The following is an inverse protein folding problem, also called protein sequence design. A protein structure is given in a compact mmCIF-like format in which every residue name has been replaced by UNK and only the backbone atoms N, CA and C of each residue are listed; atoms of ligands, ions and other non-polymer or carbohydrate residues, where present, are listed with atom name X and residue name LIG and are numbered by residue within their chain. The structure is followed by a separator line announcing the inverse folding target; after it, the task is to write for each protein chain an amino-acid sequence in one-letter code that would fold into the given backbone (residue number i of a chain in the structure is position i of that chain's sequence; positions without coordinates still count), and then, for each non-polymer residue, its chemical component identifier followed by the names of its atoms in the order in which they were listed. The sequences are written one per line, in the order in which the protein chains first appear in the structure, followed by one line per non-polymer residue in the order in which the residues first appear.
data_IF_675360347685
#
_entry.id   IF_675360347685
#
_cell.length_a   1.000
_cell.length_b   1.000
_cell.length_c   1.000
_cell.angle_alpha   90.00
_cell.angle_beta   90.00
_cell.angle_gamma   90.00
#
_symmetry.space_group_name_H-M   'P 1'
#
loop_
_entity.id
_entity.type
_entity.pdbx_description
1 polymer ?
#
# COMPACT_ATOMS: atom_id res chain seq x y z
N UNK A 1 -6.28 7.23 -13.21
CA UNK A 1 -7.20 8.29 -11.90
C UNK A 1 -6.08 7.93 -10.86
N UNK A 2 -4.69 8.77 -10.43
CA UNK A 2 -4.44 8.51 -9.64
C UNK A 2 -4.60 9.84 -8.90
N UNK A 3 -5.55 9.75 -7.92
CA UNK A 3 -5.75 10.51 -7.10
C UNK A 3 -6.25 9.84 -5.22
N UNK A 4 -5.02 9.50 -5.21
CA UNK A 4 -5.38 8.66 -3.66
C UNK A 4 -3.84 9.04 -3.58
N UNK A 5 -3.46 9.89 -3.27
CA UNK A 5 -1.89 10.11 -2.46
C UNK A 5 -1.88 10.97 -1.43
N UNK A 6 -1.17 10.77 -0.64
CA UNK A 6 -0.80 12.40 0.79
C UNK A 6 -0.62 13.77 0.21
N UNK A 7 -0.29 14.00 -0.94
CA UNK A 7 -0.20 15.31 -1.38
C UNK A 7 -1.72 16.17 -1.80
N UNK A 8 -2.74 15.46 -1.90
CA UNK A 8 -3.58 16.01 -2.39
C UNK A 8 -4.65 16.74 -1.23
N UNK A 9 -4.40 16.73 0.49
CA UNK A 9 -4.82 17.11 1.22
C UNK A 9 -3.81 18.55 2.03
N UNK A 10 -4.49 19.78 1.58
CA UNK A 10 -4.04 20.81 1.94
C UNK A 10 -3.75 21.25 3.59
N UNK A 11 -4.52 20.42 4.37
CA UNK A 11 -4.61 20.06 5.63
C UNK A 11 -3.40 19.03 6.80
N UNK A 12 -2.58 19.85 6.96
CA UNK A 12 -1.73 19.04 7.80
C UNK A 12 -2.09 17.87 8.73
N UNK A 13 -3.64 18.13 9.23
CA UNK A 13 -4.22 17.02 10.04
C UNK A 13 -4.96 15.83 9.01
N UNK A 14 -5.49 16.56 7.84
CA UNK A 14 -6.16 15.51 6.84
C UNK A 14 -5.16 14.33 6.09
N UNK A 15 -3.58 15.03 5.77
CA UNK A 15 -2.43 14.61 5.21
C UNK A 15 -2.14 13.45 6.46
N UNK A 16 -2.20 13.20 7.90
CA UNK A 16 -1.59 12.56 8.98
C UNK A 16 -2.94 11.43 8.74
N UNK A 17 -4.26 11.94 8.75
CA UNK A 17 -5.28 10.98 8.68
C UNK A 17 -5.33 9.45 7.37
N UNK A 18 -4.52 10.43 6.09
CA UNK A 18 -4.54 9.71 5.30
C UNK A 18 -2.90 8.74 5.15
N UNK A 19 -1.96 9.36 6.22
CA UNK A 19 -1.01 8.45 6.07
C UNK A 19 -1.39 7.27 7.05
N UNK A 20 -1.95 7.51 8.37
CA UNK A 20 -2.45 6.28 9.37
C UNK A 20 -3.45 5.27 8.12
N UNK A 21 -4.12 5.91 7.22
CA UNK A 21 -4.86 4.98 5.88
C UNK A 21 -4.00 4.00 5.50
N UNK A 22 -3.00 4.62 5.05
CA UNK A 22 -1.73 3.90 4.32
C UNK A 22 -1.00 2.44 5.25
N UNK A 23 -0.58 2.99 6.47
CA UNK A 23 0.18 2.11 7.46
C UNK A 23 -0.25 0.48 7.43
N UNK A 24 0.68 -0.07 8.07
CA UNK A 24 1.00 -1.44 7.30
C UNK A 24 -0.39 -1.97 8.09
N UNK A 25 -1.06 -3.41 7.83
CA UNK A 25 -1.99 -3.86 8.23
C UNK A 25 -1.74 -5.40 8.53
N UNK A 26 -1.01 -5.94 8.88
CA UNK A 26 -0.45 -7.18 9.49
C UNK A 26 -1.66 -7.97 9.67
N UNK A 27 -2.98 -7.85 9.77
CA UNK A 27 -3.85 -8.61 10.36
C UNK A 27 -5.22 -9.04 9.40
N UNK A 28 -4.44 -7.89 8.14
CA UNK A 28 -5.72 -7.81 6.82
C UNK A 28 -7.06 -7.56 7.43
N UNK A 29 -7.01 -6.49 7.99
CA UNK A 29 -8.66 -5.74 8.03
C UNK A 29 -8.78 -5.00 6.99
N UNK A 30 -10.27 -5.03 6.64
CA UNK A 30 -10.07 -3.91 5.61
C UNK A 30 -10.45 -2.81 6.15
N UNK A 31 -10.23 -1.62 4.96
CA UNK A 31 -10.56 -0.06 5.20
C UNK A 31 -11.57 0.16 6.17
N UNK A 32 -12.86 -0.53 5.72
CA UNK A 32 -13.99 0.36 6.64
C UNK A 32 -13.66 -0.54 8.19
N UNK A 33 -12.91 -1.19 7.89
CA UNK A 33 -13.35 -2.21 10.07
C UNK A 33 -12.33 -1.11 10.58
N UNK A 34 -10.83 -0.61 9.46
CA UNK A 34 -9.95 0.04 10.58
C UNK A 34 -10.69 1.74 10.98
N UNK A 35 -11.60 2.02 9.82
CA UNK A 35 -12.08 3.68 9.83
C UNK A 35 -12.94 3.54 10.95
N UNK A 36 -13.84 2.38 11.96
CA UNK A 36 -14.35 2.54 12.84
C UNK A 36 -13.95 2.94 14.51
N UNK A 37 -12.40 3.40 13.87
CA UNK A 37 -11.47 3.44 15.31
C UNK A 37 -11.06 4.95 15.00
N UNK A 38 -11.52 5.39 14.32
CA UNK A 38 -10.98 6.87 14.32
C UNK A 38 -12.01 7.85 14.48
N UNK A 39 -11.69 8.81 15.34
CA UNK A 39 -12.58 9.51 16.66
C UNK A 39 -12.13 11.07 16.13
N UNK A 40 -11.40 10.83 15.29
CA UNK A 40 -11.14 12.72 14.48
C UNK A 40 -12.10 13.17 14.09
N UNK A 41 -12.95 12.77 13.26
CA UNK A 41 -14.05 13.42 12.50
C UNK A 41 -14.40 12.88 10.93
N UNK A 42 -15.15 13.23 10.59
CA UNK A 42 -16.12 12.64 9.12
C UNK A 42 -14.97 12.93 8.66
N UNK A 43 -14.54 14.20 8.45
CA UNK A 43 -13.04 14.34 7.32
C UNK A 43 -11.98 13.55 7.43
N UNK A 44 -11.30 13.18 8.83
CA UNK A 44 -10.19 11.96 8.59
C UNK A 44 -10.99 10.79 8.22
N UNK A 45 -11.79 10.49 8.76
CA UNK A 45 -12.56 9.49 8.18
C UNK A 45 -12.36 8.96 6.72
N UNK A 46 -13.15 10.05 5.87
CA UNK A 46 -13.08 10.13 4.52
C UNK A 46 -11.45 9.68 3.77
N UNK A 47 -10.84 11.00 4.88
CA UNK A 47 -9.50 10.76 3.93
C UNK A 47 -8.21 9.85 4.12
N UNK A 48 -8.72 8.98 5.35
CA UNK A 48 -8.28 7.79 5.74
C UNK A 48 -9.09 6.23 4.91
N UNK A 49 -10.63 6.52 4.46
CA UNK A 49 -10.65 5.47 3.64
C UNK A 49 -9.86 5.67 2.39
N UNK A 50 -9.86 7.28 1.78
CA UNK A 50 -9.46 7.07 0.40
C UNK A 50 -8.05 6.55 -0.14
N UNK A 51 -7.30 7.16 1.50
CA UNK A 51 -5.48 6.61 0.99
C UNK A 51 -5.60 5.00 1.33
N UNK A 52 -6.37 4.36 2.51
CA UNK A 52 -6.34 3.26 2.68
C UNK A 52 -6.84 1.73 1.29
N UNK A 53 -7.74 2.32 0.73
CA UNK A 53 -8.18 1.88 -0.26
C UNK A 53 -7.29 1.67 -1.51
N UNK A 54 -6.75 3.18 -1.88
CA UNK A 54 -6.10 3.21 -2.78
C UNK A 54 -4.38 2.15 -2.56
N UNK A 55 -4.47 2.93 -1.51
CA UNK A 55 -2.80 1.51 -0.91
C UNK A 55 -2.75 -0.08 -1.13
N UNK A 56 -4.38 -0.20 -0.54
CA UNK A 56 -4.94 -1.63 -0.61
C UNK A 56 -4.89 -2.54 -2.67
N UNK A 57 -5.27 -1.79 -3.28
CA UNK A 57 -5.42 -1.65 -4.79
C UNK A 57 -3.89 -1.87 -5.03
N UNK A 58 -2.92 -0.63 -4.99
CA UNK A 58 -1.82 -0.96 -5.11
C UNK A 58 -1.18 -2.02 -5.13
N UNK A 59 -1.16 -2.93 -3.82
CA UNK A 59 -0.33 -3.87 -2.98
C UNK A 59 -1.36 -5.19 -3.71
N UNK A 60 -2.42 -4.98 -4.33
CA UNK A 60 -2.94 -5.79 -5.25
C UNK A 60 -2.76 -5.97 -6.42
N UNK A 61 -2.46 -5.07 -7.23
CA UNK A 61 -1.39 -5.11 -8.03
C UNK A 61 -0.67 -5.18 -8.33
N UNK A 62 0.69 -4.81 -7.44
CA UNK A 62 1.90 -5.67 -7.36
C UNK A 62 1.71 -6.75 -6.79
N UNK A 63 1.04 -7.46 -6.15
CA UNK A 63 0.91 -9.02 -6.06
C UNK A 63 0.30 -9.22 -6.71
N UNK A 64 -0.46 -9.18 -7.75
CA UNK A 64 -0.70 -9.77 -9.20
C UNK A 64 0.23 -9.92 -10.58
N UNK A 65 0.95 -8.67 -10.26
CA UNK A 65 2.21 -8.53 -11.35
C UNK A 65 3.35 -9.19 -10.97
N UNK A 66 3.59 -9.51 -9.78
CA UNK A 66 4.72 -10.06 -9.10
C UNK A 66 4.38 -11.85 -9.35
N UNK A 67 2.74 -12.11 -9.55
CA UNK A 67 2.24 -13.47 -9.34
C UNK A 67 2.34 -13.70 -10.90
N UNK A 68 2.15 -13.03 -12.03
CA UNK A 68 2.37 -13.05 -13.12
C UNK A 68 3.45 -13.47 -13.76
N UNK A 69 4.67 -12.69 -12.84
CA UNK A 69 6.15 -13.11 -13.20
C UNK A 69 6.21 -14.68 -12.61
N UNK A 70 5.82 -15.56 -12.30
CA UNK A 70 5.77 -16.95 -11.97
C UNK A 70 5.41 -17.76 -12.73
N UNK A 71 4.48 -17.72 -13.79
CA UNK A 71 3.94 -18.76 -14.97
C UNK A 71 5.61 -19.45 -15.56
N UNK A 72 5.33 -20.19 -14.56
CA UNK A 72 6.54 -21.25 -15.01
C UNK A 72 6.38 -22.04 -16.33
N UNK A 73 6.19 -22.44 -17.27
CA UNK A 73 5.95 -23.57 -18.35
C UNK A 73 6.78 -24.53 -17.99
N UNK A 74 5.54 -26.12 -17.49
CA UNK A 74 5.88 -27.29 -16.78
C UNK A 74 7.00 -27.87 -17.52
N UNK A 75 7.74 -28.26 -16.49
CA UNK A 75 8.75 -28.85 -16.65
C UNK A 75 9.37 -29.73 -15.11
N UNK A 76 8.79 -30.51 -14.40
CA UNK A 76 9.71 -31.35 -13.42
C UNK A 76 11.12 -31.12 -12.72
N UNK A 77 10.41 -30.50 -11.40
CA UNK A 77 11.80 -31.14 -10.32
C UNK A 77 11.20 -29.54 -9.26
N UNK A 78 10.64 -30.26 -7.91
CA UNK A 78 11.23 -29.76 -6.63
C UNK A 78 10.97 -28.35 -5.87
N UNK A 79 9.76 -28.45 -5.15
CA UNK A 79 9.75 -26.95 -5.09
C UNK A 79 10.26 -26.80 -3.26
N UNK A 80 11.60 -26.36 -3.46
CA UNK A 80 11.91 -25.39 -2.71
C UNK A 80 11.27 -24.20 -2.05
N UNK A 81 10.62 -23.60 -1.03
CA UNK A 81 9.88 -22.73 -0.58
C UNK A 81 11.59 -21.67 -0.28
N UNK A 82 11.65 -20.94 -1.33
CA UNK A 82 12.71 -20.20 -0.92
C UNK A 82 12.39 -18.69 -0.67
N UNK A 83 12.67 -17.95 0.47
CA UNK A 83 12.05 -16.78 1.02
C UNK A 83 12.11 -15.89 -0.14
N UNK A 84 10.77 -15.36 -0.36
CA UNK A 84 10.13 -14.18 -0.33
C UNK A 84 11.41 -12.77 -0.24
N UNK A 85 12.38 -12.49 -1.10
CA UNK A 85 12.56 -11.11 -1.14
C UNK A 85 11.61 -10.41 -1.67
N UNK A 86 11.46 -9.56 -0.89
CA UNK A 86 10.38 -8.58 -0.97
C UNK A 86 11.56 -7.23 -1.28
N UNK A 87 11.90 -7.42 -2.79
CA UNK A 87 12.10 -5.75 -3.24
C UNK A 87 11.65 -5.01 -2.90
N UNK A 88 12.26 -3.99 -2.08
CA UNK A 88 12.15 -2.18 -1.69
C UNK A 88 11.67 -1.72 -3.23
N UNK A 89 9.85 -1.59 -3.38
CA UNK A 89 10.14 -0.63 -4.16
C UNK A 89 10.49 0.63 -3.39
N UNK A 90 11.55 1.11 -4.26
CA UNK A 90 12.30 1.89 -4.22
C UNK A 90 14.05 1.97 -4.08
N UNK A 91 14.32 1.98 -5.40
CA UNK A 91 15.94 2.65 -5.71
C UNK A 91 15.79 4.20 -5.77
N UNK A 92 15.62 5.43 -4.91
CA UNK A 92 15.62 6.70 -4.61
C UNK A 92 17.46 6.10 -4.82
N UNK A 93 18.03 6.47 -5.85
CA UNK A 93 19.34 6.57 -5.92
C UNK A 93 19.71 8.14 -6.49
N UNK A 94 20.33 8.89 -6.25
CA UNK A 94 20.96 10.09 -6.85
C UNK A 94 20.47 11.51 -6.50
N UNK A 95 20.52 12.47 -5.66
CA UNK A 95 20.09 13.55 -5.68
C UNK A 95 21.00 14.74 -4.34
N UNK A 96 22.02 14.30 -4.30
CA UNK A 96 22.88 15.34 -2.88
C UNK A 96 23.02 16.61 -3.82
N UNK A 97 22.73 17.82 -2.93
CA UNK A 97 23.62 18.87 -3.69
C UNK A 97 24.98 18.85 -2.80
N UNK A 98 26.00 19.55 -3.97
CA UNK A 98 27.49 19.55 -2.90
C UNK A 98 26.82 21.17 -2.56
#
# INVERSE_FOLDING_TARGET
MDKGGIGQYKSKELGKCCEDGMRDNPMRFTCQRRARFISQGEACVKAFMDCCTYLAQLREQHWREGKLGLARSESHLGVTVGEGKDTPVNTWRMGAPV
#
